data_IF_794622928505
#
_entry.id   IF_794622928505
#
_cell.length_a   1.000
_cell.length_b   1.000
_cell.length_c   1.000
_cell.angle_alpha   90.00
_cell.angle_beta   90.00
_cell.angle_gamma   90.00
#
_symmetry.space_group_name_H-M   'P 1'
#
loop_
_entity.id
_entity.type
_entity.pdbx_description
1 polymer ?
2 polymer ?
#
# COMPACT_ATOMS: atom_id res chain seq x y z
N UNK A 1 16.47 -3.15 -20.55
CA UNK A 1 15.24 -2.41 -20.15
C UNK A 1 15.54 -0.92 -20.36
N UNK A 2 15.51 -0.51 -21.60
CA UNK A 2 15.81 0.90 -21.98
C UNK A 2 14.90 1.88 -21.24
N UNK A 3 14.97 1.91 -19.93
CA UNK A 3 14.14 2.85 -19.16
C UNK A 3 14.70 4.26 -19.35
N UNK A 4 13.88 5.27 -19.26
CA UNK A 4 14.39 6.65 -19.45
C UNK A 4 15.25 7.06 -18.25
N UNK A 5 16.01 8.12 -18.41
CA UNK A 5 16.89 8.59 -17.29
C UNK A 5 16.08 8.76 -16.01
N UNK A 6 14.79 8.88 -16.14
CA UNK A 6 13.94 9.08 -14.93
C UNK A 6 14.06 7.87 -14.02
N UNK A 7 14.16 6.69 -14.56
CA UNK A 7 14.28 5.49 -13.69
C UNK A 7 15.53 5.59 -12.82
N UNK A 8 16.68 5.88 -13.40
CA UNK A 8 17.93 6.01 -12.61
C UNK A 8 17.88 7.27 -11.73
N UNK A 9 17.30 8.31 -12.24
CA UNK A 9 17.23 9.57 -11.45
C UNK A 9 16.29 9.35 -10.26
N UNK A 10 15.24 8.63 -10.48
CA UNK A 10 14.27 8.37 -9.39
C UNK A 10 14.93 7.57 -8.27
N UNK A 11 15.59 6.49 -8.60
CA UNK A 11 16.26 5.65 -7.55
C UNK A 11 17.63 6.22 -7.19
N UNK A 12 17.97 7.39 -7.68
CA UNK A 12 19.29 8.01 -7.36
C UNK A 12 19.12 9.13 -6.34
N UNK A 13 17.91 9.56 -6.10
CA UNK A 13 17.68 10.65 -5.11
C UNK A 13 16.24 10.54 -4.58
N UNK A 14 15.98 10.98 -3.36
CA UNK A 14 14.62 10.92 -2.78
C UNK A 14 13.53 11.27 -3.82
N UNK A 15 12.31 10.88 -3.57
CA UNK A 15 11.21 11.19 -4.54
C UNK A 15 10.58 12.54 -4.20
N UNK A 16 10.63 12.93 -2.95
CA UNK A 16 10.01 14.22 -2.55
C UNK A 16 8.53 14.20 -2.94
N UNK A 17 8.01 15.31 -3.41
CA UNK A 17 6.56 15.39 -3.79
C UNK A 17 6.43 15.47 -5.31
N UNK A 18 7.31 14.81 -6.01
CA UNK A 18 7.26 14.86 -7.51
C UNK A 18 5.92 14.29 -8.00
N UNK A 19 5.42 14.79 -9.12
CA UNK A 19 4.10 14.35 -9.67
C UNK A 19 4.07 12.86 -10.05
N UNK A 20 2.91 12.26 -10.00
CA UNK A 20 2.79 10.83 -10.34
C UNK A 20 3.40 10.56 -11.72
N UNK A 21 3.13 11.42 -12.67
CA UNK A 21 3.66 11.23 -14.05
C UNK A 21 5.19 11.17 -14.02
N UNK A 22 5.79 11.35 -12.88
CA UNK A 22 7.28 11.29 -12.82
C UNK A 22 7.75 9.83 -12.68
N UNK A 23 6.91 8.96 -12.20
CA UNK A 23 7.33 7.53 -12.04
C UNK A 23 7.64 6.93 -13.41
N UNK A 24 8.69 6.16 -13.48
CA UNK A 24 9.05 5.53 -14.78
C UNK A 24 7.95 4.55 -15.19
N UNK A 25 7.56 4.60 -16.44
CA UNK A 25 6.49 3.67 -16.93
C UNK A 25 5.14 4.39 -16.92
N UNK A 26 5.03 5.44 -16.15
CA UNK A 26 3.74 6.21 -16.10
C UNK A 26 3.88 7.43 -17.00
N UNK A 27 3.17 7.48 -18.09
CA UNK A 27 3.27 8.65 -19.02
C UNK A 27 2.25 9.72 -18.61
N UNK A 28 2.26 10.83 -19.29
CA UNK A 28 1.32 11.93 -18.93
C UNK A 28 -0.12 11.42 -19.02
N UNK A 29 -0.43 10.64 -20.01
CA UNK A 29 -1.83 10.11 -20.15
C UNK A 29 -2.13 9.20 -18.96
N UNK A 30 -1.23 8.30 -18.65
CA UNK A 30 -1.46 7.37 -17.50
C UNK A 30 -1.46 8.14 -16.19
N UNK A 31 -0.57 9.08 -16.05
CA UNK A 31 -0.52 9.87 -14.79
C UNK A 31 -1.88 10.55 -14.58
N UNK A 32 -2.53 10.94 -15.64
CA UNK A 32 -3.85 11.61 -15.53
C UNK A 32 -4.90 10.64 -14.99
N UNK A 33 -4.88 9.42 -15.43
CA UNK A 33 -5.91 8.44 -14.96
C UNK A 33 -5.67 8.15 -13.48
N UNK A 34 -4.44 7.92 -13.10
CA UNK A 34 -4.17 7.67 -11.66
C UNK A 34 -4.57 8.93 -10.87
N UNK A 35 -4.27 10.07 -11.42
CA UNK A 35 -4.62 11.34 -10.73
C UNK A 35 -6.14 11.42 -10.51
N UNK A 36 -6.90 11.03 -11.49
CA UNK A 36 -8.39 11.04 -11.34
C UNK A 36 -8.78 9.98 -10.32
N UNK A 37 -7.90 9.05 -10.08
CA UNK A 37 -8.20 7.96 -9.11
C UNK A 37 -7.78 8.37 -7.69
N UNK A 38 -7.30 9.59 -7.53
CA UNK A 38 -6.91 10.06 -6.15
C UNK A 38 -5.40 9.99 -5.95
N UNK A 39 -4.64 9.70 -6.98
CA UNK A 39 -3.14 9.62 -6.84
C UNK A 39 -2.53 10.85 -7.51
N UNK A 40 -2.63 12.00 -6.88
CA UNK A 40 -2.07 13.23 -7.49
C UNK A 40 -0.56 13.32 -7.25
N UNK A 41 -0.01 12.45 -6.42
CA UNK A 41 1.46 12.49 -6.14
C UNK A 41 2.04 11.08 -6.33
N UNK A 42 3.30 10.99 -6.67
CA UNK A 42 3.94 9.64 -6.88
C UNK A 42 3.98 8.86 -5.56
N UNK A 43 4.27 9.50 -4.46
CA UNK A 43 4.36 8.76 -3.18
C UNK A 43 3.02 8.08 -2.84
N UNK A 44 1.93 8.50 -3.44
CA UNK A 44 0.63 7.81 -3.15
C UNK A 44 0.60 6.50 -3.95
N UNK A 45 1.22 6.55 -5.09
CA UNK A 45 1.28 5.34 -5.97
C UNK A 45 2.29 4.36 -5.39
N UNK A 46 3.40 4.84 -4.90
CA UNK A 46 4.37 3.91 -4.30
C UNK A 46 3.68 3.20 -3.14
N UNK A 47 2.80 3.89 -2.46
CA UNK A 47 2.08 3.28 -1.33
C UNK A 47 1.28 2.07 -1.81
N UNK A 48 0.69 2.18 -2.96
CA UNK A 48 -0.10 1.03 -3.48
C UNK A 48 0.84 -0.17 -3.65
N UNK A 49 2.02 0.07 -4.17
CA UNK A 49 3.00 -1.03 -4.34
C UNK A 49 3.32 -1.67 -2.98
N UNK A 50 3.45 -0.86 -1.98
CA UNK A 50 3.77 -1.41 -0.63
C UNK A 50 2.57 -2.20 -0.11
N UNK A 51 1.37 -1.73 -0.37
CA UNK A 51 0.15 -2.43 0.11
C UNK A 51 0.01 -3.79 -0.60
N UNK A 52 0.52 -3.90 -1.80
CA UNK A 52 0.41 -5.19 -2.54
C UNK A 52 1.57 -6.12 -2.20
N UNK A 53 2.32 -5.84 -1.18
CA UNK A 53 3.44 -6.75 -0.82
C UNK A 53 4.30 -7.05 -2.05
N UNK A 54 4.52 -6.07 -2.89
CA UNK A 54 5.36 -6.27 -4.11
C UNK A 54 4.78 -7.41 -4.95
N UNK A 55 3.54 -7.78 -4.79
CA UNK A 55 3.02 -8.87 -5.65
C UNK A 55 3.00 -8.36 -7.08
N UNK A 56 3.91 -8.82 -7.88
CA UNK A 56 3.98 -8.35 -9.29
C UNK A 56 2.69 -8.64 -10.05
N UNK A 57 2.09 -9.77 -9.85
CA UNK A 57 0.83 -10.07 -10.59
C UNK A 57 -0.30 -9.17 -10.08
N UNK A 58 -0.38 -8.95 -8.81
CA UNK A 58 -1.47 -8.06 -8.30
C UNK A 58 -1.16 -6.61 -8.72
N UNK A 59 0.08 -6.22 -8.65
CA UNK A 59 0.43 -4.83 -9.05
C UNK A 59 0.14 -4.60 -10.52
N UNK A 60 0.59 -5.48 -11.38
CA UNK A 60 0.34 -5.27 -12.83
C UNK A 60 -1.16 -5.31 -13.11
N UNK A 61 -1.89 -6.21 -12.49
CA UNK A 61 -3.36 -6.25 -12.73
C UNK A 61 -3.96 -4.94 -12.18
N UNK A 62 -3.50 -4.48 -11.05
CA UNK A 62 -4.07 -3.23 -10.48
C UNK A 62 -3.77 -2.02 -11.38
N UNK A 63 -2.55 -1.84 -11.77
CA UNK A 63 -2.21 -0.68 -12.64
C UNK A 63 -2.93 -0.82 -13.98
N UNK A 64 -2.87 -1.97 -14.56
CA UNK A 64 -3.55 -2.17 -15.88
C UNK A 64 -5.06 -1.99 -15.72
N UNK A 65 -5.64 -2.63 -14.74
CA UNK A 65 -7.10 -2.53 -14.53
C UNK A 65 -7.45 -1.11 -14.10
N UNK A 66 -6.57 -0.44 -13.42
CA UNK A 66 -6.86 0.95 -12.94
C UNK A 66 -6.71 1.96 -14.08
N UNK A 67 -5.75 1.81 -14.96
CA UNK A 67 -5.56 2.84 -16.05
C UNK A 67 -5.52 2.21 -17.44
N UNK A 68 -5.12 0.96 -17.54
CA UNK A 68 -5.05 0.31 -18.88
C UNK A 68 -3.59 0.22 -19.34
N UNK A 69 -2.66 0.46 -18.45
CA UNK A 69 -1.22 0.39 -18.84
C UNK A 69 -0.97 -0.94 -19.54
N UNK A 70 0.04 -1.00 -20.36
CA UNK A 70 0.33 -2.27 -21.09
C UNK A 70 1.26 -3.14 -20.24
N UNK A 71 1.39 -4.38 -20.59
CA UNK A 71 2.29 -5.29 -19.83
C UNK A 71 3.68 -4.65 -19.77
N UNK A 72 4.03 -3.96 -20.81
CA UNK A 72 5.38 -3.33 -20.90
C UNK A 72 5.54 -2.15 -19.92
N UNK A 73 4.60 -1.26 -19.90
CA UNK A 73 4.72 -0.07 -19.00
C UNK A 73 4.64 -0.48 -17.54
N UNK A 74 3.93 -1.52 -17.25
CA UNK A 74 3.84 -1.96 -15.83
C UNK A 74 5.20 -2.51 -15.39
N UNK A 75 5.91 -3.18 -16.26
CA UNK A 75 7.25 -3.72 -15.86
C UNK A 75 8.15 -2.58 -15.43
N UNK A 76 8.09 -1.46 -16.10
CA UNK A 76 8.97 -0.32 -15.73
C UNK A 76 8.58 0.20 -14.36
N UNK A 77 7.30 0.26 -14.06
CA UNK A 77 6.89 0.75 -12.72
C UNK A 77 7.28 -0.28 -11.65
N UNK A 78 7.12 -1.54 -11.92
CA UNK A 78 7.47 -2.55 -10.89
C UNK A 78 8.94 -2.42 -10.52
N UNK A 79 9.82 -2.61 -11.47
CA UNK A 79 11.28 -2.51 -11.18
C UNK A 79 11.64 -1.08 -10.74
N UNK A 80 10.99 -0.10 -11.28
CA UNK A 80 11.31 1.30 -10.88
C UNK A 80 10.86 1.54 -9.44
N UNK A 81 9.65 1.18 -9.10
CA UNK A 81 9.21 1.37 -7.69
C UNK A 81 9.96 0.39 -6.79
N UNK A 82 10.14 -0.82 -7.25
CA UNK A 82 10.84 -1.83 -6.41
C UNK A 82 12.30 -1.44 -6.18
N UNK A 83 12.97 -0.92 -7.18
CA UNK A 83 14.40 -0.54 -6.97
C UNK A 83 14.47 0.68 -6.05
N UNK A 84 13.53 1.58 -6.13
CA UNK A 84 13.57 2.75 -5.21
C UNK A 84 13.48 2.19 -3.79
N UNK A 85 12.60 1.25 -3.59
CA UNK A 85 12.45 0.64 -2.23
C UNK A 85 13.76 -0.03 -1.80
N UNK A 86 14.43 -0.68 -2.72
CA UNK A 86 15.70 -1.35 -2.36
C UNK A 86 16.72 -0.33 -1.86
N UNK A 87 16.69 0.86 -2.38
CA UNK A 87 17.68 1.90 -1.95
C UNK A 87 17.08 2.76 -0.82
N UNK A 88 15.78 2.96 -0.85
CA UNK A 88 15.13 3.85 0.15
C UNK A 88 14.26 3.07 1.15
N UNK A 89 14.13 1.78 1.00
CA UNK A 89 13.25 0.99 1.93
C UNK A 89 13.92 -0.34 2.28
N UNK B 1 5.87 13.51 24.19
CA UNK B 1 5.32 12.28 23.56
C UNK B 1 6.26 11.14 23.93
N UNK B 2 6.14 10.69 25.16
CA UNK B 2 7.01 9.60 25.69
C UNK B 2 6.93 8.34 24.82
N UNK B 3 7.32 8.44 23.58
CA UNK B 3 7.30 7.26 22.69
C UNK B 3 8.43 6.32 23.12
N UNK B 4 8.28 5.05 22.89
CA UNK B 4 9.36 4.09 23.29
C UNK B 4 10.57 4.26 22.37
N UNK B 5 11.70 3.74 22.77
CA UNK B 5 12.94 3.85 21.94
C UNK B 5 12.66 3.38 20.52
N UNK B 6 11.63 2.61 20.34
CA UNK B 6 11.32 2.10 18.98
C UNK B 6 11.03 3.26 18.03
N UNK B 7 10.39 4.28 18.51
CA UNK B 7 10.09 5.44 17.63
C UNK B 7 11.38 6.04 17.10
N UNK B 8 12.34 6.32 17.95
CA UNK B 8 13.64 6.91 17.50
C UNK B 8 14.44 5.87 16.72
N UNK B 9 14.38 4.64 17.14
CA UNK B 9 15.16 3.57 16.43
C UNK B 9 14.55 3.37 15.05
N UNK B 10 13.26 3.43 14.96
CA UNK B 10 12.60 3.24 13.65
C UNK B 10 13.01 4.36 12.69
N UNK B 11 12.91 5.60 13.11
CA UNK B 11 13.28 6.73 12.21
C UNK B 11 14.80 6.96 12.23
N UNK B 12 15.55 6.06 12.82
CA UNK B 12 17.05 6.23 12.87
C UNK B 12 17.72 5.25 11.90
N UNK B 13 17.00 4.26 11.44
CA UNK B 13 17.60 3.28 10.50
C UNK B 13 16.49 2.68 9.64
N UNK B 14 16.77 2.27 8.42
CA UNK B 14 15.75 1.67 7.52
C UNK B 14 14.79 0.73 8.29
N UNK B 15 13.63 0.47 7.73
CA UNK B 15 12.65 -0.42 8.42
C UNK B 15 12.92 -1.88 8.01
N UNK B 16 13.48 -2.07 6.85
CA UNK B 16 13.73 -3.46 6.37
C UNK B 16 12.40 -4.23 6.36
N UNK B 17 12.41 -5.46 6.80
CA UNK B 17 11.16 -6.29 6.81
C UNK B 17 10.72 -6.54 8.26
N UNK B 18 10.91 -5.57 9.11
CA UNK B 18 10.52 -5.76 10.54
C UNK B 18 9.00 -6.00 10.65
N UNK B 19 8.58 -6.74 11.64
CA UNK B 19 7.13 -7.07 11.83
C UNK B 19 6.27 -5.84 12.09
N UNK B 20 5.01 -5.90 11.72
CA UNK B 20 4.11 -4.75 11.92
C UNK B 20 4.12 -4.29 13.38
N UNK B 21 4.11 -5.22 14.30
CA UNK B 21 4.12 -4.87 15.75
C UNK B 21 5.35 -4.04 16.08
N UNK B 22 6.23 -3.82 15.14
CA UNK B 22 7.45 -3.02 15.43
C UNK B 22 7.14 -1.53 15.32
N UNK B 23 6.11 -1.17 14.59
CA UNK B 23 5.79 0.28 14.45
C UNK B 23 5.40 0.86 15.81
N UNK B 24 5.85 2.04 16.09
CA UNK B 24 5.51 2.68 17.39
C UNK B 24 3.99 2.95 17.45
N UNK B 25 3.38 2.64 18.56
CA UNK B 25 1.92 2.86 18.71
C UNK B 25 1.18 1.55 18.42
N UNK B 26 1.79 0.64 17.71
CA UNK B 26 1.14 -0.66 17.40
C UNK B 26 1.66 -1.69 18.40
N UNK B 27 0.83 -2.20 19.28
CA UNK B 27 1.32 -3.21 20.26
C UNK B 27 1.10 -4.62 19.70
N UNK B 28 1.50 -5.62 20.45
CA UNK B 28 1.34 -7.01 19.95
C UNK B 28 -0.14 -7.31 19.66
N UNK B 29 -1.03 -6.85 20.48
CA UNK B 29 -2.48 -7.11 20.23
C UNK B 29 -2.91 -6.40 18.95
N UNK B 30 -2.52 -5.16 18.79
CA UNK B 30 -2.92 -4.40 17.57
C UNK B 30 -2.21 -4.97 16.35
N UNK B 31 -0.96 -5.33 16.49
CA UNK B 31 -0.22 -5.89 15.33
C UNK B 31 -0.95 -7.15 14.85
N UNK B 32 -1.54 -7.88 15.76
CA UNK B 32 -2.26 -9.12 15.37
C UNK B 32 -3.50 -8.78 14.53
N UNK B 33 -4.21 -7.73 14.87
CA UNK B 33 -5.43 -7.40 14.09
C UNK B 33 -5.03 -6.92 12.70
N UNK B 34 -4.04 -6.08 12.61
CA UNK B 34 -3.58 -5.63 11.27
C UNK B 34 -3.07 -6.86 10.50
N UNK B 35 -2.39 -7.73 11.19
CA UNK B 35 -1.86 -8.95 10.52
C UNK B 35 -3.02 -9.76 9.95
N UNK B 36 -4.09 -9.89 10.68
CA UNK B 36 -5.27 -10.64 10.18
C UNK B 36 -5.89 -9.85 9.02
N UNK B 37 -5.57 -8.60 8.92
CA UNK B 37 -6.15 -7.75 7.84
C UNK B 37 -5.25 -7.81 6.60
N UNK B 38 -4.18 -8.57 6.65
CA UNK B 38 -3.29 -8.69 5.45
C UNK B 38 -2.02 -7.85 5.61
N UNK B 39 -1.79 -7.29 6.77
CA UNK B 39 -0.56 -6.46 6.98
C UNK B 39 0.42 -7.24 7.87
N UNK B 40 1.06 -8.24 7.32
CA UNK B 40 2.00 -9.06 8.13
C UNK B 40 3.35 -8.34 8.29
N UNK B 41 3.58 -7.28 7.55
CA UNK B 41 4.88 -6.55 7.64
C UNK B 41 4.60 -5.05 7.85
N UNK B 42 5.49 -4.36 8.51
CA UNK B 42 5.27 -2.90 8.76
C UNK B 42 5.23 -2.13 7.43
N UNK B 43 6.11 -2.42 6.51
CA UNK B 43 6.13 -1.66 5.23
C UNK B 43 4.75 -1.74 4.53
N UNK B 44 3.92 -2.70 4.88
CA UNK B 44 2.57 -2.75 4.23
C UNK B 44 1.69 -1.69 4.91
N UNK B 45 1.93 -1.49 6.17
CA UNK B 45 1.14 -0.47 6.94
C UNK B 45 1.63 0.91 6.56
N UNK B 46 2.91 1.09 6.39
CA UNK B 46 3.39 2.44 5.99
C UNK B 46 2.73 2.76 4.65
N UNK B 47 2.53 1.76 3.84
CA UNK B 47 1.90 1.99 2.51
C UNK B 47 0.52 2.61 2.71
N UNK B 48 -0.21 2.13 3.69
CA UNK B 48 -1.57 2.70 3.93
C UNK B 48 -1.43 4.20 4.23
N UNK B 49 -0.47 4.55 5.03
CA UNK B 49 -0.26 5.99 5.37
C UNK B 49 0.02 6.79 4.10
N UNK B 50 0.79 6.23 3.21
CA UNK B 50 1.11 6.95 1.95
C UNK B 50 -0.16 7.06 1.09
N UNK B 51 -0.96 6.03 1.08
CA UNK B 51 -2.22 6.05 0.26
C UNK B 51 -3.19 7.10 0.83
N UNK B 52 -3.12 7.36 2.11
CA UNK B 52 -4.07 8.37 2.71
C UNK B 52 -3.48 9.78 2.60
N UNK B 53 -2.47 9.98 1.81
CA UNK B 53 -1.91 11.35 1.66
C UNK B 53 -1.62 11.97 3.03
N UNK B 54 -1.21 11.18 3.99
CA UNK B 54 -0.90 11.70 5.35
C UNK B 54 -2.14 12.35 5.95
N UNK B 55 -3.32 12.05 5.48
CA UNK B 55 -4.51 12.67 6.11
C UNK B 55 -4.61 12.10 7.53
N UNK B 56 -4.32 12.91 8.51
CA UNK B 56 -4.36 12.43 9.91
C UNK B 56 -5.75 11.96 10.30
N UNK B 57 -6.78 12.66 9.88
CA UNK B 57 -8.15 12.21 10.27
C UNK B 57 -8.50 10.90 9.56
N UNK B 58 -8.14 10.77 8.32
CA UNK B 58 -8.45 9.50 7.61
C UNK B 58 -7.57 8.38 8.18
N UNK B 59 -6.34 8.68 8.47
CA UNK B 59 -5.44 7.63 9.04
C UNK B 59 -5.94 7.18 10.40
N UNK B 60 -6.22 8.10 11.29
CA UNK B 60 -6.68 7.69 12.64
C UNK B 60 -8.01 6.95 12.53
N UNK B 61 -8.92 7.39 11.70
CA UNK B 61 -10.21 6.66 11.56
C UNK B 61 -9.91 5.28 10.96
N UNK B 62 -9.02 5.22 10.01
CA UNK B 62 -8.68 3.90 9.39
C UNK B 62 -8.06 2.95 10.40
N UNK B 63 -7.07 3.40 11.14
CA UNK B 63 -6.42 2.49 12.12
C UNK B 63 -7.42 2.13 13.23
N UNK B 64 -8.07 3.11 13.77
CA UNK B 64 -9.06 2.85 14.84
C UNK B 64 -10.18 1.93 14.33
N UNK B 65 -10.75 2.28 13.21
CA UNK B 65 -11.85 1.45 12.65
C UNK B 65 -11.32 0.08 12.21
N UNK B 66 -10.07 0.02 11.85
CA UNK B 66 -9.49 -1.28 11.39
C UNK B 66 -9.10 -2.17 12.59
N UNK B 67 -8.67 -1.61 13.70
CA UNK B 67 -8.25 -2.46 14.86
C UNK B 67 -8.88 -2.01 16.17
N UNK B 68 -9.17 -0.75 16.31
CA UNK B 68 -9.78 -0.24 17.58
C UNK B 68 -8.72 0.54 18.36
N UNK B 69 -7.62 0.86 17.74
CA UNK B 69 -6.55 1.63 18.46
C UNK B 69 -7.19 2.86 19.10
N UNK B 70 -6.61 3.37 20.15
CA UNK B 70 -7.20 4.57 20.81
C UNK B 70 -6.66 5.83 20.16
N UNK B 71 -7.25 6.96 20.47
CA UNK B 71 -6.77 8.23 19.88
C UNK B 71 -5.30 8.38 20.22
N UNK B 72 -4.91 7.89 21.34
CA UNK B 72 -3.49 8.02 21.82
C UNK B 72 -2.53 7.17 20.98
N UNK B 73 -2.84 5.92 20.79
CA UNK B 73 -1.92 5.02 20.02
C UNK B 73 -1.84 5.44 18.56
N UNK B 74 -2.89 5.99 18.05
CA UNK B 74 -2.85 6.41 16.63
C UNK B 74 -1.90 7.62 16.49
N UNK B 75 -1.85 8.49 17.47
CA UNK B 75 -0.92 9.66 17.36
C UNK B 75 0.52 9.17 17.24
N UNK B 76 0.88 8.12 17.95
CA UNK B 76 2.27 7.63 17.88
C UNK B 76 2.55 7.06 16.49
N UNK B 77 1.60 6.38 15.91
CA UNK B 77 1.82 5.84 14.54
C UNK B 77 1.88 6.99 13.54
N UNK B 78 1.04 7.99 13.68
CA UNK B 78 1.08 9.11 12.70
C UNK B 78 2.46 9.77 12.72
N UNK B 79 2.85 10.30 13.84
CA UNK B 79 4.18 10.96 13.92
C UNK B 79 5.31 9.97 13.68
N UNK B 80 5.14 8.74 14.09
CA UNK B 80 6.22 7.73 13.87
C UNK B 80 6.33 7.40 12.38
N UNK B 81 5.21 7.13 11.75
CA UNK B 81 5.27 6.83 10.29
C UNK B 81 5.62 8.12 9.54
N UNK B 82 5.06 9.23 9.96
CA UNK B 82 5.33 10.51 9.26
C UNK B 82 6.79 10.94 9.44
N UNK B 83 7.36 10.77 10.61
CA UNK B 83 8.77 11.20 10.79
C UNK B 83 9.67 10.27 10.01
N UNK B 84 9.33 9.01 9.92
CA UNK B 84 10.16 8.10 9.12
C UNK B 84 10.16 8.66 7.70
N UNK B 85 8.99 8.98 7.22
CA UNK B 85 8.88 9.56 5.84
C UNK B 85 9.69 10.86 5.74
N UNK B 86 9.69 11.67 6.75
CA UNK B 86 10.47 12.94 6.68
C UNK B 86 11.96 12.67 6.50
N UNK B 87 12.46 11.62 7.09
CA UNK B 87 13.92 11.32 6.95
C UNK B 87 14.09 10.41 5.75
N UNK B 88 13.05 9.72 5.44
CA UNK B 88 13.11 8.70 4.38
C UNK B 88 12.23 9.00 3.14
N UNK B 89 11.47 10.04 3.13
CA UNK B 89 10.57 10.27 1.95
C UNK B 89 10.41 11.76 1.69
N UNK C 1 -23.29 -3.21 -0.65
CA UNK C 1 -24.62 -3.26 -1.36
C UNK C 1 -24.59 -4.40 -2.38
N UNK C 2 -23.44 -4.66 -2.92
CA UNK C 2 -23.29 -5.78 -3.90
C UNK C 2 -23.34 -7.10 -3.13
N UNK C 3 -23.88 -8.13 -3.72
CA UNK C 3 -23.96 -9.44 -3.00
C UNK C 3 -22.64 -9.68 -2.27
N UNK C 4 -21.55 -9.59 -2.97
CA UNK C 4 -20.24 -9.82 -2.31
C UNK C 4 -19.89 -8.62 -1.41
N UNK C 5 -20.52 -7.51 -1.61
CA UNK C 5 -20.19 -6.33 -0.74
C UNK C 5 -20.77 -6.53 0.66
N UNK C 6 -21.74 -7.39 0.81
CA UNK C 6 -22.31 -7.59 2.18
C UNK C 6 -21.39 -8.53 2.98
N UNK C 7 -20.42 -9.10 2.33
CA UNK C 7 -19.49 -10.02 3.05
C UNK C 7 -18.51 -9.17 3.88
N UNK C 8 -18.18 -9.61 5.04
CA UNK C 8 -17.22 -8.85 5.90
C UNK C 8 -15.78 -9.18 5.49
N UNK C 9 -14.84 -8.32 5.80
CA UNK C 9 -13.42 -8.58 5.40
C UNK C 9 -12.98 -9.97 5.84
N UNK C 10 -13.30 -10.37 7.04
CA UNK C 10 -12.88 -11.73 7.51
C UNK C 10 -13.52 -12.80 6.62
N UNK C 11 -14.78 -12.64 6.29
CA UNK C 11 -15.45 -13.65 5.44
C UNK C 11 -14.92 -13.56 4.01
N UNK C 12 -14.63 -12.40 3.54
CA UNK C 12 -14.11 -12.30 2.15
C UNK C 12 -12.75 -13.01 2.06
N UNK C 13 -11.91 -12.80 3.04
CA UNK C 13 -10.56 -13.44 3.02
C UNK C 13 -10.68 -14.96 3.03
N UNK C 14 -11.54 -15.51 3.86
CA UNK C 14 -11.68 -16.98 3.89
C UNK C 14 -12.20 -17.48 2.53
N UNK C 15 -12.98 -16.68 1.85
CA UNK C 15 -13.52 -17.13 0.52
C UNK C 15 -12.40 -17.21 -0.52
N UNK C 16 -11.56 -16.22 -0.57
CA UNK C 16 -10.45 -16.24 -1.56
C UNK C 16 -9.58 -17.45 -1.28
N UNK C 17 -9.41 -17.73 -0.02
CA UNK C 17 -8.58 -18.89 0.38
C UNK C 17 -9.18 -20.17 -0.18
N UNK C 18 -10.45 -20.36 0.00
CA UNK C 18 -11.10 -21.59 -0.52
C UNK C 18 -10.77 -21.77 -1.99
N UNK C 19 -10.77 -20.72 -2.74
CA UNK C 19 -10.47 -20.88 -4.19
C UNK C 19 -8.97 -20.77 -4.44
N UNK C 20 -8.20 -20.64 -3.39
CA UNK C 20 -6.73 -20.53 -3.55
C UNK C 20 -6.40 -19.33 -4.44
N UNK C 21 -7.02 -18.20 -4.18
CA UNK C 21 -6.74 -17.00 -5.02
C UNK C 21 -5.81 -16.03 -4.26
N UNK C 22 -4.61 -15.81 -4.73
CA UNK C 22 -3.65 -14.89 -4.04
C UNK C 22 -4.24 -13.50 -3.79
N UNK C 23 -4.00 -12.94 -2.63
CA UNK C 23 -4.54 -11.59 -2.36
C UNK C 23 -3.73 -10.87 -1.29
N UNK C 24 -3.89 -9.58 -1.23
CA UNK C 24 -3.17 -8.76 -0.22
C UNK C 24 -4.19 -8.20 0.79
N UNK C 25 -3.95 -7.04 1.32
CA UNK C 25 -4.86 -6.42 2.31
C UNK C 25 -6.22 -6.07 1.71
N UNK C 26 -7.30 -6.34 2.41
CA UNK C 26 -8.65 -5.99 1.87
C UNK C 26 -9.09 -4.64 2.44
N UNK C 27 -9.32 -3.67 1.59
CA UNK C 27 -9.75 -2.32 2.06
C UNK C 27 -10.76 -1.74 1.05
N UNK C 28 -11.70 -0.97 1.51
CA UNK C 28 -12.70 -0.37 0.58
C UNK C 28 -12.01 0.13 -0.71
N UNK C 29 -10.81 0.63 -0.58
CA UNK C 29 -10.07 1.14 -1.78
C UNK C 29 -9.80 -0.01 -2.76
N UNK C 30 -9.53 -1.20 -2.28
CA UNK C 30 -9.24 -2.34 -3.20
C UNK C 30 -10.26 -3.46 -2.95
N UNK C 31 -11.19 -3.23 -2.06
CA UNK C 31 -12.22 -4.27 -1.79
C UNK C 31 -12.99 -4.57 -3.08
N UNK C 32 -13.34 -3.56 -3.82
CA UNK C 32 -14.12 -3.81 -5.05
C UNK C 32 -13.35 -4.72 -5.98
N UNK C 33 -12.09 -4.48 -6.15
CA UNK C 33 -11.31 -5.33 -7.07
C UNK C 33 -11.41 -6.77 -6.57
N UNK C 34 -11.38 -6.96 -5.29
CA UNK C 34 -11.49 -8.34 -4.76
C UNK C 34 -12.89 -8.92 -5.01
N UNK C 35 -13.90 -8.12 -4.89
CA UNK C 35 -15.28 -8.63 -5.13
C UNK C 35 -15.40 -9.10 -6.57
N UNK C 36 -14.80 -8.38 -7.48
CA UNK C 36 -14.88 -8.79 -8.91
C UNK C 36 -14.12 -10.09 -9.12
N UNK C 37 -13.00 -10.24 -8.48
CA UNK C 37 -12.19 -11.48 -8.67
C UNK C 37 -12.97 -12.71 -8.23
N UNK C 38 -13.64 -12.63 -7.11
CA UNK C 38 -14.43 -13.80 -6.66
C UNK C 38 -15.58 -14.04 -7.63
N UNK C 39 -16.15 -12.98 -8.13
CA UNK C 39 -17.29 -13.14 -9.09
C UNK C 39 -16.81 -13.90 -10.33
N UNK C 40 -15.67 -13.54 -10.86
CA UNK C 40 -15.16 -14.22 -12.08
C UNK C 40 -14.92 -15.71 -11.81
N UNK C 41 -14.36 -16.04 -10.68
CA UNK C 41 -14.11 -17.47 -10.36
C UNK C 41 -15.45 -18.19 -10.14
N UNK C 42 -16.25 -17.67 -9.25
CA UNK C 42 -17.57 -18.28 -8.95
C UNK C 42 -18.37 -18.40 -10.24
N UNK C 43 -18.20 -17.47 -11.14
CA UNK C 43 -18.94 -17.56 -12.43
C UNK C 43 -18.51 -18.82 -13.14
N UNK C 44 -17.23 -19.09 -13.16
CA UNK C 44 -16.78 -20.34 -13.85
C UNK C 44 -17.49 -21.54 -13.25
N UNK C 45 -17.49 -21.68 -11.96
CA UNK C 45 -18.15 -22.85 -11.34
C UNK C 45 -19.62 -22.87 -11.75
N UNK C 46 -20.21 -21.71 -11.96
CA UNK C 46 -21.63 -21.70 -12.37
C UNK C 46 -21.74 -22.15 -13.83
N UNK C 47 -20.68 -22.08 -14.58
CA UNK C 47 -20.74 -22.53 -16.00
C UNK C 47 -20.09 -23.92 -16.12
#
# INVERSE_FOLDING_TARGET
MTTSQKHRDFVAEPMGEKPVGSLAGIGEVLGKKLEERGFDKAYVVLGQFLVLKKDEDLFREWLKDTCGANAKQSRDCFGCLREWCDAFL
MTTSQKHRDFVAEPMGEKPVGSLAGIGEVLGKKLEERGFDKAYVVLGQFLVLKKDEDLFREWLKDTCGANAKQSRDCFGCLREWCDAFL
HDNYADLSDTELTTLLRRYNIPHGPVVGSTRRLYEKKIFEYETQRRR
#
